data_IF_074051457182
#
_entry.id   IF_074051457182
#
_cell.length_a   1.000
_cell.length_b   1.000
_cell.length_c   1.000
_cell.angle_alpha   90.00
_cell.angle_beta   90.00
_cell.angle_gamma   90.00
#
_symmetry.space_group_name_H-M   'P 1'
#
loop_
_entity.id
_entity.type
_entity.pdbx_description
1 polymer ?
#
# COMPACT_ATOMS: atom_id res chain seq x y z
N UNK A 1 -7.88 -12.97 -23.85
CA UNK A 1 -6.79 -13.56 -24.43
C UNK A 1 -5.32 -12.45 -24.50
N UNK A 2 -6.03 -11.06 -25.09
CA UNK A 2 -5.36 -10.06 -25.68
C UNK A 2 -4.30 -9.59 -24.38
N UNK A 3 -5.08 -9.12 -23.35
CA UNK A 3 -4.79 -8.61 -22.00
C UNK A 3 -3.41 -9.35 -21.46
N UNK A 4 -4.12 -10.28 -20.86
CA UNK A 4 -2.81 -11.33 -20.41
C UNK A 4 -1.58 -11.26 -21.00
N UNK A 5 -1.88 -11.66 -22.27
CA UNK A 5 -0.66 -11.59 -22.89
C UNK A 5 0.41 -10.13 -23.02
N UNK A 6 -0.60 -8.71 -22.81
CA UNK A 6 0.02 -7.96 -23.24
C UNK A 6 0.72 -7.38 -21.42
N UNK A 7 0.04 -8.31 -19.92
CA UNK A 7 0.30 -7.68 -18.88
C UNK A 7 1.67 -8.62 -18.86
N UNK A 8 2.04 -10.12 -19.11
CA UNK A 8 2.89 -10.56 -19.14
C UNK A 8 4.20 -10.31 -19.78
N UNK A 9 3.87 -9.57 -21.16
CA UNK A 9 5.80 -8.73 -21.55
C UNK A 9 6.10 -7.88 -20.75
N UNK A 10 4.69 -6.97 -20.46
CA UNK A 10 5.47 -5.74 -19.61
C UNK A 10 5.66 -5.86 -18.11
N UNK A 11 5.50 -6.92 -17.66
CA UNK A 11 6.04 -7.62 -16.01
C UNK A 11 7.10 -8.55 -16.68
N UNK A 12 7.34 -9.13 -17.48
CA UNK A 12 8.70 -9.52 -17.55
C UNK A 12 9.99 -8.47 -17.83
N UNK A 13 9.29 -7.65 -18.89
CA UNK A 13 10.42 -6.07 -18.68
C UNK A 13 10.63 -5.63 -17.34
N UNK A 14 9.86 -5.40 -16.94
CA UNK A 14 9.96 -4.92 -15.50
C UNK A 14 11.18 -5.92 -14.70
N UNK A 15 10.60 -7.30 -14.48
CA UNK A 15 11.51 -8.14 -13.45
C UNK A 15 13.19 -8.41 -14.21
N UNK A 16 13.11 -8.53 -15.69
CA UNK A 16 14.30 -8.64 -16.83
C UNK A 16 15.70 -6.78 -16.64
N UNK A 17 14.64 -6.25 -15.95
CA UNK A 17 15.26 -4.91 -16.12
C UNK A 17 16.44 -4.48 -14.41
N UNK A 18 16.08 -5.81 -13.59
CA UNK A 18 16.80 -5.49 -12.16
C UNK A 18 17.91 -5.15 -12.68
N UNK A 19 18.94 -4.40 -11.75
CA UNK A 19 17.93 -3.37 -10.36
C UNK A 19 17.45 -2.62 -10.97
N UNK A 20 17.16 -2.18 -12.04
CA UNK A 20 16.36 -0.74 -12.61
C UNK A 20 15.09 -0.87 -12.70
N UNK A 21 14.12 -0.43 -12.41
CA UNK A 21 12.66 0.09 -12.53
C UNK A 21 12.54 0.14 -14.14
N UNK A 22 11.73 -0.29 -14.88
CA UNK A 22 11.56 -0.03 -15.96
C UNK A 22 10.19 0.99 -16.17
N UNK A 23 10.67 2.04 -15.75
CA UNK A 23 9.07 3.17 -15.88
C UNK A 23 8.45 3.06 -16.94
N UNK A 24 8.29 2.56 -18.32
CA UNK A 24 7.67 2.49 -19.44
C UNK A 24 6.73 0.89 -19.07
N UNK A 25 7.18 0.23 -18.74
CA UNK A 25 6.49 -1.00 -18.40
C UNK A 25 5.77 -0.64 -17.43
N UNK A 26 5.91 -0.12 -16.27
CA UNK A 26 5.50 -0.09 -14.91
C UNK A 26 4.07 0.73 -15.53
N UNK A 27 4.23 1.92 -16.48
CA UNK A 27 3.10 2.62 -16.82
C UNK A 27 2.45 2.15 -18.35
N UNK A 28 3.13 1.65 -18.21
CA UNK A 28 1.46 0.32 -19.62
C UNK A 28 0.62 -0.48 -18.50
N UNK A 29 1.74 -1.17 -17.45
CA UNK A 29 1.17 -2.36 -16.34
C UNK A 29 -0.04 -1.85 -15.68
N UNK A 30 0.22 -0.10 -15.28
CA UNK A 30 -0.46 0.89 -14.44
C UNK A 30 -2.06 0.91 -15.20
N UNK A 31 -1.61 1.47 -16.56
CA UNK A 31 -3.11 1.55 -17.01
C UNK A 31 -3.62 0.14 -17.51
N UNK A 32 -2.73 -0.59 -17.45
CA UNK A 32 -4.28 -1.97 -18.14
C UNK A 32 -4.53 -2.45 -16.84
N UNK A 33 -4.07 -2.00 -15.75
CA UNK A 33 -4.66 -2.36 -13.94
C UNK A 33 -5.98 -1.12 -13.89
N UNK A 34 -5.64 0.03 -14.68
CA UNK A 34 -6.51 1.03 -14.98
C UNK A 34 -7.91 0.62 -15.57
N UNK A 35 -7.81 -0.11 -16.86
CA UNK A 35 -8.51 -0.36 -17.51
C UNK A 35 -9.30 -1.55 -17.44
N UNK A 36 -9.14 -2.42 -16.94
CA UNK A 36 -9.48 -3.78 -15.94
C UNK A 36 -10.54 -3.43 -14.65
N UNK A 37 -10.11 -2.54 -13.89
CA UNK A 37 -11.07 -2.13 -13.08
C UNK A 37 -12.33 -1.50 -13.29
N UNK A 38 -11.99 -0.25 -14.81
CA UNK A 38 -12.86 0.32 -15.17
C UNK A 38 -14.19 -0.33 -15.86
N UNK A 39 -14.05 -2.14 -16.01
CA UNK A 39 -14.59 -2.83 -16.73
C UNK A 39 -15.50 -3.83 -15.45
N UNK A 40 -14.57 -3.42 -14.05
CA UNK A 40 -14.98 -4.78 -13.25
C UNK A 40 -16.19 -4.53 -11.98
N UNK A 41 -16.98 -5.55 -12.47
CA UNK A 41 -18.14 -5.45 -11.45
C UNK A 41 -17.85 -6.28 -10.18
N UNK A 42 -17.23 -7.34 -10.22
CA UNK A 42 -17.09 -8.27 -8.95
C UNK A 42 -16.15 -7.18 -8.00
N UNK A 43 -16.68 -7.21 -6.39
CA UNK A 43 -16.02 -5.96 -5.27
C UNK A 43 -14.64 -6.57 -5.41
N UNK A 44 -14.21 -8.11 -4.70
CA UNK A 44 -13.09 -8.54 -4.52
C UNK A 44 -12.22 -8.28 -5.95
N UNK A 45 -12.29 -8.07 -7.16
CA UNK A 45 -11.83 -7.82 -8.17
C UNK A 45 -11.60 -6.48 -8.28
N UNK A 46 -12.47 -5.62 -8.24
CA UNK A 46 -11.95 -4.23 -7.81
C UNK A 46 -10.99 -4.12 -6.81
N UNK A 47 -11.12 -4.49 -5.52
CA UNK A 47 -10.09 -4.55 -4.67
C UNK A 47 -8.53 -4.79 -5.16
N UNK A 48 -8.74 -6.23 -5.51
CA UNK A 48 -7.46 -6.31 -6.60
C UNK A 48 -6.75 -5.42 -7.34
N UNK A 49 -7.67 -4.86 -8.32
CA UNK A 49 -7.22 -4.16 -9.04
C UNK A 49 -6.21 -2.66 -8.99
N UNK A 50 -7.32 -2.04 -8.05
CA UNK A 50 -7.14 -1.03 -6.53
C UNK A 50 -6.09 -1.40 -6.58
N UNK A 51 -5.29 -2.37 -5.76
CA UNK A 51 -3.81 -2.67 -5.30
C UNK A 51 -2.77 -2.28 -6.31
N UNK A 52 -3.39 -3.29 -7.55
CA UNK A 52 -2.19 -3.32 -8.34
C UNK A 52 -1.75 -1.94 -8.68
N UNK A 53 -3.00 -1.27 -9.69
CA UNK A 53 -2.90 0.06 -9.58
C UNK A 53 -1.77 1.09 -8.67
N UNK A 54 -1.90 0.84 -6.92
CA UNK A 54 -1.71 1.65 -6.02
C UNK A 54 -0.15 1.06 -6.25
N UNK A 55 0.20 -0.18 -5.93
CA UNK A 55 1.51 -0.64 -6.33
C UNK A 55 2.20 -0.06 -7.62
N UNK A 56 2.10 -0.03 -8.64
CA UNK A 56 2.42 0.81 -10.23
C UNK A 56 2.74 2.13 -9.88
N UNK A 57 1.81 2.86 -9.26
CA UNK A 57 1.94 4.35 -9.22
C UNK A 57 2.95 4.23 -8.28
N UNK A 58 3.57 4.03 -6.86
CA UNK A 58 4.49 4.18 -6.05
C UNK A 58 5.40 3.73 -6.99
N UNK A 59 6.25 2.58 -7.35
CA UNK A 59 7.00 2.44 -8.67
C UNK A 59 7.21 3.39 -9.30
N UNK A 60 6.29 4.21 -9.84
CA UNK A 60 6.72 5.44 -10.81
C UNK A 60 6.57 6.77 -9.96
N UNK A 61 6.48 6.75 -8.86
CA UNK A 61 6.75 8.07 -7.97
C UNK A 61 8.05 8.36 -7.24
N UNK A 62 9.58 7.21 -7.34
CA UNK A 62 10.50 7.33 -6.89
C UNK A 62 11.23 6.81 -8.16
N UNK A 63 11.95 7.90 -9.16
CA UNK A 63 12.54 7.49 -10.87
C UNK A 63 13.84 6.88 -10.14
N UNK A 64 14.17 5.98 -10.20
CA UNK A 64 16.15 5.88 -10.45
C UNK A 64 16.58 5.11 -9.20
N UNK A 65 15.44 4.92 -8.39
CA UNK A 65 15.98 3.74 -7.07
C UNK A 65 15.98 2.04 -7.81
N UNK A 66 16.31 1.41 -6.93
CA UNK A 66 16.37 0.09 -7.47
C UNK A 66 15.07 -0.60 -6.86
N UNK A 67 15.02 -1.80 -8.15
CA UNK A 67 13.45 -2.20 -7.82
C UNK A 67 13.55 -3.41 -6.65
N UNK A 68 13.38 -3.32 -5.75
CA UNK A 68 13.54 -4.43 -4.46
C UNK A 68 13.06 -5.75 -4.25
N UNK A 69 13.81 -6.25 -3.88
CA UNK A 69 12.98 -8.33 -3.18
C UNK A 69 11.76 -8.36 -2.71
N UNK A 70 11.11 -7.34 -2.38
CA UNK A 70 9.49 -7.25 -1.79
C UNK A 70 8.77 -6.83 -3.14
N UNK A 71 9.62 -5.71 -3.91
CA UNK A 71 8.54 -5.02 -5.07
C UNK A 71 8.44 -6.10 -5.82
N UNK A 72 9.02 -6.78 -6.19
CA UNK A 72 9.40 -8.33 -6.98
C UNK A 72 8.53 -9.06 -6.59
N UNK A 73 8.72 -9.38 -5.46
CA UNK A 73 7.44 -10.53 -4.95
C UNK A 73 5.77 -9.99 -4.73
N UNK A 74 5.61 -8.79 -4.93
CA UNK A 74 4.36 -7.87 -4.83
C UNK A 74 3.95 -7.78 -6.82
N UNK A 75 4.65 -7.34 -7.53
CA UNK A 75 5.16 -8.13 -8.95
C UNK A 75 4.33 -9.24 -9.66
N UNK A 76 5.26 -10.24 -8.27
CA UNK A 76 4.56 -11.63 -8.79
C UNK A 76 3.21 -11.67 -8.20
N UNK A 77 2.66 -11.46 -7.34
CA UNK A 77 1.34 -11.53 -6.44
C UNK A 77 0.14 -11.37 -7.68
N UNK A 78 0.81 -9.85 -7.95
CA UNK A 78 -0.22 -9.05 -9.67
C UNK A 78 -0.14 -10.04 -10.29
N UNK A 79 1.07 -10.65 -10.44
CA UNK A 79 0.90 -11.71 -11.95
C UNK A 79 0.11 -12.69 -11.50
N UNK A 80 0.03 -13.46 -10.16
CA UNK A 80 -0.46 -14.76 -9.98
C UNK A 80 -2.28 -14.61 -9.95
N UNK A 81 -2.52 -13.07 -9.67
CA UNK A 81 -4.10 -12.00 -9.72
C UNK A 81 -4.44 -12.43 -11.15
N UNK A 82 -3.53 -11.97 -12.09
CA UNK A 82 -3.83 -11.87 -13.45
C UNK A 82 -4.07 -13.33 -14.20
N UNK A 83 -3.16 -14.43 -13.83
CA UNK A 83 -3.20 -15.81 -14.21
C UNK A 83 -4.59 -16.34 -13.90
N UNK A 84 -4.80 -16.12 -12.37
CA UNK A 84 -5.99 -17.02 -11.65
C UNK A 84 -7.49 -16.74 -12.39
N UNK A 85 -7.21 -14.63 -12.97
CA UNK A 85 -8.66 -14.64 -13.75
C UNK A 85 -8.54 -15.01 -14.76
N UNK A 86 -7.35 -15.78 -15.69
CA UNK A 86 -7.31 -16.11 -17.03
C UNK A 86 -7.42 -17.53 -17.09
N UNK A 87 -7.75 -18.05 -16.31
CA UNK A 87 -8.42 -19.54 -15.92
C UNK A 87 -10.24 -19.16 -15.53
N UNK A 88 -10.61 -18.18 -15.00
CA UNK A 88 -12.28 -18.39 -15.22
C UNK A 88 -12.71 -17.82 -16.02
N UNK A 89 -12.14 -17.44 -17.65
CA UNK A 89 -12.84 -17.30 -18.44
C UNK A 89 -14.01 -17.99 -19.16
N UNK A 90 -14.17 -18.88 -18.86
CA UNK A 90 -15.16 -20.16 -19.33
C UNK A 90 -16.45 -20.88 -18.20
N UNK A 91 -16.51 -21.35 -16.80
CA UNK A 91 -17.36 -22.00 -16.31
C UNK A 91 -17.12 -22.52 -14.57
N UNK A 92 -16.57 -21.93 -14.54
CA UNK A 92 -16.10 -22.03 -12.74
C UNK A 92 -16.12 -20.89 -12.10
N UNK A 93 -16.72 -20.38 -11.26
CA UNK A 93 -16.84 -19.24 -10.15
C UNK A 93 -15.70 -19.40 -9.76
N UNK A 94 -15.17 -18.47 -9.24
CA UNK A 94 -13.65 -18.22 -8.83
C UNK A 94 -13.75 -18.36 -7.25
N UNK A 95 -12.69 -19.43 -6.87
CA UNK A 95 -12.44 -19.64 -5.26
C UNK A 95 -12.38 -17.91 -5.03
N UNK A 96 -13.29 -18.01 -4.67
CA UNK A 96 -13.23 -16.51 -3.75
C UNK A 96 -12.03 -15.88 -2.70
N UNK A 97 -11.58 -17.33 -2.12
CA UNK A 97 -10.25 -17.39 -0.57
C UNK A 97 -9.43 -16.98 -1.73
N UNK A 98 -8.93 -17.83 -3.08
CA UNK A 98 -7.74 -17.55 -3.97
C UNK A 98 -7.24 -16.15 -3.88
N UNK A 99 -8.34 -15.57 -4.58
CA UNK A 99 -8.33 -14.22 -4.99
C UNK A 99 -7.92 -13.17 -3.39
N UNK A 100 -8.93 -13.26 -2.77
CA UNK A 100 -8.49 -12.85 -1.51
C UNK A 100 -7.09 -13.05 -0.76
N UNK A 101 -6.55 -14.49 -1.47
CA UNK A 101 -5.47 -14.37 -0.64
C UNK A 101 -4.35 -14.26 -1.02
N UNK A 102 -4.39 -13.96 -2.56
CA UNK A 102 -3.50 -12.63 -3.33
C UNK A 102 -3.38 -11.53 -3.26
N UNK A 103 -4.81 -10.65 -2.90
CA UNK A 103 -4.87 -9.32 -2.74
C UNK A 103 -4.16 -9.58 -1.17
N UNK A 104 -4.52 -10.04 0.15
CA UNK A 104 -3.93 -9.81 0.96
C UNK A 104 -2.34 -9.74 0.92
N UNK A 105 -2.25 -10.51 0.61
CA UNK A 105 -0.44 -10.44 -0.01
C UNK A 105 -0.07 -9.49 -0.12
N UNK A 106 -0.66 -9.30 -1.62
CA UNK A 106 -0.10 -7.60 -2.08
C UNK A 106 -0.66 -6.70 -1.41
N UNK A 107 -1.56 -6.38 -0.61
CA UNK A 107 -1.74 -5.45 0.65
C UNK A 107 -0.52 -5.57 1.51
N UNK A 108 0.10 -6.41 2.19
CA UNK A 108 0.80 -6.23 2.97
C UNK A 108 2.02 -6.52 2.83
N UNK A 109 2.81 -6.35 1.32
CA UNK A 109 3.73 -6.17 1.09
C UNK A 109 4.04 -4.62 0.64
N UNK A 110 2.94 -3.83 0.43
CA UNK A 110 3.36 -2.37 0.37
C UNK A 110 3.06 -1.97 1.54
N UNK A 111 1.90 -2.68 2.12
CA UNK A 111 1.52 -1.71 3.71
C UNK A 111 2.89 -1.76 4.75
N UNK A 112 4.05 -3.07 4.77
CA UNK A 112 4.72 -3.39 5.04
C UNK A 112 6.39 -2.00 5.00
N UNK A 113 6.29 -2.02 3.29
CA UNK A 113 7.55 -0.77 3.05
C UNK A 113 7.18 0.23 3.55
N UNK A 114 5.23 0.85 3.59
CA UNK A 114 5.05 2.24 4.12
C UNK A 114 5.03 2.52 5.20
N UNK A 115 4.33 1.35 6.31
CA UNK A 115 4.78 1.26 7.58
C UNK A 115 6.08 1.07 7.89
N UNK A 116 7.33 0.49 7.60
CA UNK A 116 8.77 0.90 7.99
C UNK A 116 9.22 2.44 7.65
N UNK A 117 8.76 2.52 6.24
CA UNK A 117 9.38 4.20 5.96
C UNK A 117 8.22 5.52 7.06
N UNK A 118 7.25 5.32 7.57
CA UNK A 118 6.57 6.23 8.61
C UNK A 118 7.20 6.30 9.51
N UNK A 119 7.44 4.80 10.44
CA UNK A 119 8.26 4.64 11.24
C UNK A 119 9.44 5.43 11.55
N UNK A 120 10.16 4.97 10.43
CA UNK A 120 12.01 5.47 10.11
C UNK A 120 12.17 6.75 10.24
N UNK A 121 11.11 7.52 9.53
CA UNK A 121 11.05 8.91 9.52
C UNK A 121 10.34 10.00 10.40
N UNK A 122 9.18 9.27 11.10
CA UNK A 122 8.78 10.09 11.79
C UNK A 122 9.69 9.81 13.17
N UNK A 123 10.47 8.45 13.51
CA UNK A 123 11.42 8.32 14.72
C UNK A 123 12.58 9.38 14.21
N UNK A 124 12.98 9.56 13.39
CA UNK A 124 14.34 10.48 12.87
C UNK A 124 13.62 11.89 13.54
N UNK A 125 12.56 12.06 12.70
CA UNK A 125 11.88 14.01 12.66
C UNK A 125 11.88 13.92 14.19
N UNK A 126 11.56 12.76 14.96
CA UNK A 126 11.18 13.41 16.71
C UNK A 126 12.50 13.83 17.22
N UNK A 127 13.79 13.01 16.75
CA UNK A 127 14.78 13.34 17.36
C UNK A 127 15.18 14.76 16.75
N UNK A 128 14.63 15.47 16.00
CA UNK A 128 15.12 16.52 15.60
C UNK A 128 14.08 17.33 15.49
N UNK A 129 13.11 17.75 15.89
CA UNK A 129 11.67 18.61 15.96
C UNK A 129 11.76 19.89 15.10
N UNK A 130 13.33 20.71 15.57
CA UNK A 130 13.66 21.39 14.54
C UNK A 130 13.57 22.06 13.48
N UNK A 131 13.98 20.70 12.52
CA UNK A 131 13.99 20.04 11.18
C UNK A 131 12.94 20.63 10.67
N UNK A 132 12.96 20.51 9.09
CA UNK A 132 11.35 20.18 8.21
C UNK A 132 10.81 19.34 8.50
N UNK A 133 9.53 19.14 8.34
CA UNK A 133 8.97 17.42 8.54
C UNK A 133 9.40 17.17 6.78
N UNK A 134 9.18 15.83 7.20
CA UNK A 134 9.91 15.12 6.21
C UNK A 134 8.24 15.37 4.66
N UNK A 135 9.16 15.32 3.80
CA UNK A 135 7.91 15.57 2.60
C UNK A 135 6.80 14.61 2.22
N UNK A 136 7.60 13.13 2.52
CA UNK A 136 6.52 12.08 2.16
C UNK A 136 5.94 11.66 3.00
N UNK A 137 6.17 11.70 4.36
CA UNK A 137 5.21 11.36 5.50
C UNK A 137 3.59 11.73 5.56
N UNK A 138 3.37 12.61 5.38
CA UNK A 138 1.89 12.69 4.88
C UNK A 138 1.76 11.91 3.58
N UNK A 139 1.90 12.06 3.01
CA UNK A 139 1.52 11.02 1.49
C UNK A 139 1.71 9.95 1.99
N UNK A 140 2.52 9.11 2.57
CA UNK A 140 2.18 7.67 3.11
C UNK A 140 1.35 7.53 4.10
N UNK A 141 1.19 8.18 4.66
CA UNK A 141 -0.01 7.83 5.72
C UNK A 141 -1.38 8.09 5.05
N UNK A 142 -1.41 8.87 3.88
CA UNK A 142 -2.93 8.64 2.94
C UNK A 142 -2.76 7.11 2.38
N UNK A 143 -1.61 7.08 1.90
CA UNK A 143 -1.62 5.85 0.76
C UNK A 143 -2.06 4.33 1.91
N UNK A 144 -1.15 4.20 3.14
CA UNK A 144 -1.64 3.20 3.78
C UNK A 144 -3.36 3.39 4.22
N UNK A 145 -3.63 4.37 4.51
CA UNK A 145 -5.04 4.60 5.19
C UNK A 145 -6.11 4.25 3.69
N UNK A 146 -5.81 4.49 2.52
CA UNK A 146 -6.06 4.20 1.09
C UNK A 146 -6.15 3.18 1.10
N UNK A 147 -4.84 2.24 0.76
CA UNK A 147 -4.74 0.60 0.84
C UNK A 147 -5.44 -0.28 1.94
N UNK A 148 -5.72 0.28 3.18
CA UNK A 148 -6.47 -0.60 4.39
C UNK A 148 -8.20 -0.16 4.43
N UNK A 149 -8.36 0.80 3.47
CA UNK A 149 -9.72 1.08 3.17
C UNK A 149 -10.17 -0.40 2.03
N UNK A 150 -9.30 -0.18 0.71
CA UNK A 150 -9.60 -1.43 -0.08
C UNK A 150 -9.66 -2.74 0.39
N UNK A 151 -9.31 -2.86 1.34
CA UNK A 151 -9.09 -4.54 2.15
C UNK A 151 -9.90 -4.41 3.10
N UNK A 152 -10.63 -3.16 3.73
CA UNK A 152 -11.92 -3.16 4.56
C UNK A 152 -10.79 -4.08 6.01
N UNK A 153 -9.97 -3.35 6.20
CA UNK A 153 -8.59 -3.33 7.64
C UNK A 153 -8.86 -2.06 8.15
N UNK A 154 -10.23 -1.96 9.16
CA UNK A 154 -11.00 -0.78 9.49
C UNK A 154 -9.90 -0.11 10.72
N UNK A 155 -9.15 -1.21 11.19
CA UNK A 155 -8.43 -0.62 12.59
C UNK A 155 -7.61 0.00 12.02
N UNK A 156 -6.55 -0.54 11.02
CA UNK A 156 -5.62 0.38 10.53
C UNK A 156 -6.07 1.83 9.65
N UNK A 157 -6.90 1.39 9.09
CA UNK A 157 -7.38 2.59 7.81
C UNK A 157 -7.97 4.25 9.27
N UNK A 158 -8.09 3.47 10.06
CA UNK A 158 -8.46 4.58 11.53
C UNK A 158 -7.47 5.29 11.92
N UNK A 159 -6.48 4.74 12.18
CA UNK A 159 -5.04 5.21 12.60
C UNK A 159 -4.33 6.16 11.69
N UNK A 160 -4.07 5.46 10.33
CA UNK A 160 -3.56 5.89 9.15
C UNK A 160 -4.25 6.92 8.90
N UNK A 161 -5.64 7.05 8.99
CA UNK A 161 -6.22 8.72 8.31
C UNK A 161 -5.67 9.67 9.58
N UNK A 162 -5.90 8.89 10.90
CA UNK A 162 -5.99 9.91 11.74
C UNK A 162 -4.90 10.42 11.85
N UNK A 163 -3.25 9.82 11.66
CA UNK A 163 -2.31 10.21 11.75
C UNK A 163 -1.92 11.31 10.41
N UNK A 164 -2.57 10.73 9.13
CA UNK A 164 -2.36 11.51 7.81
C UNK A 164 -2.93 13.19 8.34
N UNK A 165 -3.73 13.11 9.26
CA UNK A 165 -4.79 14.67 9.50
C UNK A 165 -3.71 15.18 10.22
N UNK A 166 -3.47 14.77 11.67
CA UNK A 166 -2.21 14.98 12.50
C UNK A 166 -0.83 15.75 11.42
N UNK A 167 -0.67 15.16 10.54
CA UNK A 167 0.77 15.20 9.73
C UNK A 167 0.02 16.45 9.02
N UNK A 168 -0.79 16.33 8.74
CA UNK A 168 -1.38 17.98 7.59
C UNK A 168 -1.55 18.86 8.98
N UNK A 169 -1.68 19.14 10.18
CA UNK A 169 -2.18 20.08 10.43
C UNK A 169 -0.69 20.27 11.45
N UNK A 170 0.79 19.68 11.86
CA UNK A 170 1.87 19.75 11.81
C UNK A 170 2.36 20.66 10.87
N UNK A 171 2.23 20.26 9.68
CA UNK A 171 2.40 21.24 8.66
C UNK A 171 2.38 22.88 9.03
N UNK A 172 1.00 22.97 9.07
CA UNK A 172 0.90 24.33 9.64
C UNK A 172 1.34 24.78 11.06
N UNK A 173 1.23 23.90 11.70
CA UNK A 173 1.27 24.56 13.28
C UNK A 173 2.03 23.36 13.89
N UNK A 174 3.82 23.34 14.13
CA UNK A 174 4.33 22.44 14.79
C UNK A 174 4.02 22.69 16.55
N UNK A 175 3.95 21.09 17.04
CA UNK A 175 4.01 20.32 18.57
C UNK A 175 5.00 19.81 18.22
N UNK A 176 5.74 19.45 19.40
CA UNK A 176 6.70 18.51 19.60
C UNK A 176 5.69 17.18 20.07
N UNK A 177 5.05 17.61 20.84
CA UNK A 177 3.99 16.83 21.62
C UNK A 177 3.38 15.71 20.51
N UNK A 178 2.81 16.86 19.13
CA UNK A 178 1.90 15.72 18.44
C UNK A 178 3.21 15.06 17.47
N UNK A 179 4.24 15.57 17.13
CA UNK A 179 5.05 14.60 16.42
C UNK A 179 5.52 13.71 17.00
N UNK A 180 5.66 13.24 18.74
CA UNK A 180 5.72 12.16 19.04
C UNK A 180 4.34 11.19 19.36
N UNK A 181 3.27 12.00 19.35
CA UNK A 181 2.07 10.98 18.82
C UNK A 181 2.25 10.50 17.61
N UNK A 182 2.67 11.21 16.52
CA UNK A 182 2.79 10.83 15.29
C UNK A 182 3.19 9.45 15.45
N UNK A 183 4.65 9.22 16.17
CA UNK A 183 5.54 7.89 16.13
C UNK A 183 5.00 7.02 16.64
N UNK A 184 3.66 7.28 17.64
CA UNK A 184 3.10 6.05 18.24
C UNK A 184 2.13 5.71 17.44
N UNK A 185 1.21 6.48 16.47
CA UNK A 185 0.44 6.34 15.06
C UNK A 185 1.15 5.48 14.34
N UNK A 186 2.61 5.69 14.02
CA UNK A 186 2.91 4.80 12.56
C UNK A 186 3.31 3.44 13.54
N UNK A 187 3.65 3.24 14.69
CA UNK A 187 4.05 2.06 15.34
C UNK A 187 2.65 1.13 15.57
N UNK A 188 1.77 1.85 15.93
CA UNK A 188 0.46 1.40 16.53
C UNK A 188 -0.15 0.75 14.82
N UNK A 189 0.16 1.55 13.68
CA UNK A 189 -0.22 0.69 12.36
C UNK A 189 0.70 -0.86 12.09
N UNK A 190 1.88 -0.32 12.27
CA UNK A 190 2.79 -1.34 11.94
C UNK A 190 1.93 -2.57 13.08
N UNK A 191 2.11 -2.29 14.23
CA UNK A 191 1.56 -3.38 15.24
C UNK A 191 0.40 -4.19 14.75
N UNK A 192 -0.49 -3.29 14.06
CA UNK A 192 -1.90 -3.77 13.65
C UNK A 192 -1.74 -4.75 12.58
N UNK A 193 -0.82 -4.08 11.37
CA UNK A 193 0.08 -5.38 10.36
C UNK A 193 0.14 -5.97 10.47
N UNK A 194 0.81 -5.91 11.75
CA UNK A 194 1.71 -7.87 12.28
C UNK A 194 0.77 -8.32 12.70
N UNK A 195 -0.53 -8.08 13.64
CA UNK A 195 -1.51 -8.92 13.98
C UNK A 195 -2.51 -9.35 12.50
N UNK A 196 -2.33 -8.26 11.47
CA UNK A 196 -3.29 -9.15 10.56
C UNK A 196 -2.63 -10.27 9.90
N UNK A 197 -1.36 -10.21 9.44
CA UNK A 197 -0.30 -10.60 8.76
C UNK A 197 -0.38 -12.41 9.63
N UNK A 198 -0.62 -12.36 10.62
CA UNK A 198 -0.75 -13.95 11.97
C UNK A 198 -2.39 -14.06 11.50
N UNK A 199 -3.11 -13.24 11.01
CA UNK A 199 -4.75 -13.77 10.69
C UNK A 199 -5.48 -13.01 11.94
N UNK A 200 -4.74 -12.29 12.87
CA UNK A 200 -5.98 -11.68 13.85
C UNK A 200 -5.97 -10.31 13.29
N UNK A 201 -7.17 -9.51 13.58
CA UNK A 201 -8.06 -8.66 13.78
C UNK A 201 -8.32 -7.89 14.50
N UNK A 202 -7.35 -6.77 15.02
CA UNK A 202 -7.29 -6.15 16.62
C UNK A 202 -7.59 -4.86 16.31
N UNK A 203 -9.01 -4.15 17.06
CA UNK A 203 -9.14 -2.91 17.44
C UNK A 203 -7.46 -2.03 17.74
N UNK A 204 -7.61 -0.47 16.75
CA UNK A 204 -6.07 0.56 17.59
C UNK A 204 -6.53 0.65 18.92
N UNK A 205 -5.74 0.97 19.44
CA UNK A 205 -5.39 1.19 20.77
C UNK A 205 -6.01 2.60 21.11
N UNK A 206 -6.93 2.90 22.40
CA UNK A 206 -7.75 4.19 22.27
C UNK A 206 -6.50 5.54 22.75
N UNK A 207 -5.91 5.39 23.19
CA UNK A 207 -4.60 5.93 24.12
C UNK A 207 -3.92 6.43 22.53
N UNK A 208 -3.73 5.95 21.45
CA UNK A 208 -2.63 6.47 19.97
C UNK A 208 -3.47 7.59 19.41
N UNK A 209 -4.96 6.80 19.22
CA UNK A 209 -6.13 7.52 18.48
C UNK A 209 -6.16 8.86 19.45
N UNK A 210 -6.49 9.35 20.48
CA UNK A 210 -6.68 10.28 21.26
C UNK A 210 -5.59 10.96 21.17
N UNK A 211 -4.53 9.96 21.36
CA UNK A 211 -3.13 11.53 21.23
C UNK A 211 -2.76 12.04 19.87
N UNK A 212 -3.34 11.42 19.02
CA UNK A 212 -3.43 11.74 17.47
C UNK A 212 -4.32 12.22 17.09
N UNK A 213 -5.29 13.38 18.06
CA UNK A 213 -6.55 14.06 17.48
C UNK A 213 -5.86 14.86 18.44
N UNK A 214 -5.20 15.35 19.33
CA UNK A 214 -4.79 15.97 20.49
C UNK A 214 -5.97 16.38 21.60
N UNK A 215 -6.46 15.02 22.08
CA UNK A 215 -7.41 15.07 23.15
C UNK A 215 -6.64 14.54 24.38
#
# INVERSE_FOLDING_TARGET
MQVRAAFERHLLALLRRRPAIDLPAVYQLEQLCKQQLSSEALADWRTFWSLAIHFFTALRVAPGREFTESEACAANQVLSGVLLRGQFDAHDAPSADDLQVISHLLFLEQADIISQRLVHDLHHWSQTPDADMPHDVQADAQHMAQLARDVSLNGVHQVADTLAMQLARLRTQRVVADIHASVQGAQEVSRLLQQFAVGNVRAPQENVLAALRGD
#
